data_IF_829770059353
#
_entry.id   IF_829770059353
#
_cell.length_a   1.000
_cell.length_b   1.000
_cell.length_c   1.000
_cell.angle_alpha   90.00
_cell.angle_beta   90.00
_cell.angle_gamma   90.00
#
_symmetry.space_group_name_H-M   'P 1'
#
loop_
_entity.id
_entity.type
_entity.pdbx_description
1 polymer ?
#
# COMPACT_ATOMS: atom_id res chain seq x y z
N UNK A 1 -6.84 -35.70 -6.02
CA UNK A 1 -6.75 -34.67 -7.39
C UNK A 1 -6.45 -33.49 -6.66
N UNK A 2 -5.42 -32.94 -6.41
CA UNK A 2 -5.40 -31.60 -5.37
C UNK A 2 -5.03 -30.24 -5.82
N UNK A 3 -5.53 -29.60 -5.73
CA UNK A 3 -4.90 -28.05 -6.33
C UNK A 3 -4.08 -27.54 -5.48
N UNK A 4 -2.97 -26.82 -5.92
CA UNK A 4 -2.71 -25.53 -4.53
C UNK A 4 -1.54 -24.91 -5.40
N UNK A 5 -2.28 -23.94 -6.56
CA UNK A 5 -1.69 -23.02 -7.64
C UNK A 5 -1.87 -21.98 -7.27
N UNK A 6 -2.03 -21.16 -6.40
CA UNK A 6 -1.56 -20.25 -5.91
C UNK A 6 -3.04 -18.80 -5.90
N UNK A 7 -2.75 -17.70 -5.81
CA UNK A 7 -3.99 -16.54 -6.23
C UNK A 7 -4.06 -16.08 -7.98
N UNK A 8 -4.38 -15.15 -7.61
CA UNK A 8 -5.44 -14.92 -9.35
C UNK A 8 -4.41 -13.50 -9.63
N UNK A 9 -3.19 -12.74 -9.13
CA UNK A 9 -2.91 -11.49 -8.69
C UNK A 9 -3.03 -10.64 -10.32
N UNK A 10 -2.42 -11.29 -10.97
CA UNK A 10 -2.72 -10.89 -12.75
C UNK A 10 -3.99 -10.31 -13.59
N UNK A 11 -5.09 -10.37 -12.67
CA UNK A 11 -5.97 -9.45 -12.64
C UNK A 11 -5.48 -8.05 -12.42
N UNK A 12 -5.16 -7.94 -11.64
CA UNK A 12 -4.65 -6.30 -11.69
C UNK A 12 -2.99 -5.76 -11.84
N UNK A 13 -3.25 -4.83 -12.55
CA UNK A 13 -2.07 -4.16 -12.97
C UNK A 13 -0.62 -3.90 -12.23
N UNK A 14 -0.74 -3.74 -11.20
CA UNK A 14 -0.46 -3.53 -9.60
C UNK A 14 -0.41 -4.40 -8.67
N UNK A 15 0.14 -5.31 -8.53
CA UNK A 15 0.16 -6.66 -7.79
C UNK A 15 1.78 -7.03 -6.67
N UNK A 16 2.12 -7.26 -5.79
CA UNK A 16 3.42 -7.81 -4.86
C UNK A 16 2.75 -9.39 -5.60
N UNK A 17 2.09 -10.27 -6.23
CA UNK A 17 1.90 -11.37 -6.43
C UNK A 17 3.24 -11.24 -7.20
N UNK A 18 4.33 -12.80 -7.81
CA UNK A 18 4.69 -13.29 -8.62
C UNK A 18 4.17 -13.36 -10.17
N UNK A 19 4.69 -13.00 -11.24
CA UNK A 19 4.37 -13.25 -12.22
C UNK A 19 3.39 -14.11 -12.99
N UNK A 20 3.91 -15.38 -12.34
CA UNK A 20 2.58 -16.46 -12.00
C UNK A 20 1.70 -17.06 -11.69
N UNK A 21 0.95 -15.91 -10.42
CA UNK A 21 -0.12 -15.99 -10.15
C UNK A 21 -1.29 -15.69 -11.22
N UNK A 22 -1.74 -16.47 -11.37
CA UNK A 22 -2.25 -16.52 -12.85
C UNK A 22 -3.64 -16.88 -12.74
N UNK A 23 -4.46 -17.99 -11.53
CA UNK A 23 -5.68 -18.47 -11.41
C UNK A 23 -5.95 -19.40 -12.46
N UNK A 24 -4.81 -20.04 -13.53
CA UNK A 24 -5.98 -20.50 -14.56
C UNK A 24 -5.71 -21.83 -14.68
N UNK A 25 -5.42 -22.74 -12.99
CA UNK A 25 -5.82 -24.41 -13.06
C UNK A 25 -7.02 -23.89 -12.12
N UNK A 26 -7.64 -23.30 -11.44
CA UNK A 26 -8.60 -23.06 -10.64
C UNK A 26 -9.86 -22.58 -11.37
N UNK A 27 -9.71 -21.81 -12.37
CA UNK A 27 -10.53 -21.56 -13.61
C UNK A 27 -10.65 -22.55 -14.53
N UNK A 28 -9.58 -22.92 -14.54
CA UNK A 28 -10.45 -24.65 -15.32
C UNK A 28 -11.32 -25.83 -14.69
N UNK A 29 -10.58 -25.87 -13.42
CA UNK A 29 -11.80 -26.58 -12.18
C UNK A 29 -13.06 -25.68 -12.75
N UNK A 30 -13.61 -24.71 -12.21
CA UNK A 30 -14.62 -23.56 -12.62
C UNK A 30 -15.13 -23.99 -13.21
N UNK A 31 -14.50 -23.61 -14.74
CA UNK A 31 -14.91 -24.31 -16.12
C UNK A 31 -15.63 -25.90 -16.20
N UNK A 32 -14.98 -26.49 -15.46
CA UNK A 32 -15.75 -28.17 -15.14
C UNK A 32 -17.28 -28.43 -14.03
N UNK A 33 -17.27 -27.02 -13.67
CA UNK A 33 -18.52 -27.33 -12.64
C UNK A 33 -18.46 -27.25 -11.18
N UNK A 34 -16.94 -26.91 -10.96
CA UNK A 34 -16.43 -26.14 -9.33
C UNK A 34 -17.27 -25.06 -9.49
N UNK A 35 -17.44 -25.12 -7.82
CA UNK A 35 -18.01 -23.77 -7.29
C UNK A 35 -16.80 -22.78 -7.19
N UNK A 36 -16.53 -21.40 -7.73
CA UNK A 36 -15.95 -20.67 -7.24
C UNK A 36 -16.15 -19.71 -6.31
N UNK A 37 -15.48 -19.72 -5.13
CA UNK A 37 -16.14 -18.96 -3.67
C UNK A 37 -15.22 -17.41 -3.42
N UNK A 38 -15.91 -16.08 -3.56
CA UNK A 38 -15.47 -14.82 -2.80
C UNK A 38 -14.06 -14.38 -4.00
N UNK A 39 -14.49 -14.73 -5.62
CA UNK A 39 -13.58 -13.92 -5.88
C UNK A 39 -13.06 -12.34 -5.67
N UNK A 40 -14.06 -11.49 -5.36
CA UNK A 40 -14.49 -10.26 -5.32
C UNK A 40 -13.70 -9.92 -3.86
N UNK A 41 -13.62 -10.62 -2.86
CA UNK A 41 -12.66 -10.08 -1.59
C UNK A 41 -11.01 -10.50 -1.96
N UNK A 42 -10.57 -9.38 -2.41
CA UNK A 42 -9.12 -9.28 -2.96
C UNK A 42 -8.41 -8.08 -1.65
N UNK A 43 -7.63 -8.79 -0.97
CA UNK A 43 -6.98 -8.01 -0.01
C UNK A 43 -5.73 -7.18 -0.53
N UNK A 44 -5.90 -5.62 -0.46
CA UNK A 44 -5.00 -5.21 -0.54
C UNK A 44 -3.56 -4.53 0.24
N UNK A 45 -2.58 -4.70 0.28
CA UNK A 45 -1.56 -4.49 1.26
C UNK A 45 -1.46 -3.17 1.32
N UNK A 46 -1.27 -2.79 2.69
CA UNK A 46 -0.92 -1.04 2.67
C UNK A 46 0.21 -0.51 2.77
N UNK A 47 1.38 -1.49 2.74
CA UNK A 47 2.84 -1.20 2.46
C UNK A 47 3.30 -1.82 0.96
N UNK A 48 3.68 -1.03 0.38
CA UNK A 48 4.32 -1.48 -1.03
C UNK A 48 5.76 -0.16 -1.18
N UNK A 49 6.55 -0.76 -1.89
CA UNK A 49 7.51 0.28 -2.61
C UNK A 49 6.91 0.84 -3.45
N UNK A 50 6.51 1.73 -4.02
CA UNK A 50 6.37 2.74 -5.11
C UNK A 50 6.82 2.24 -6.25
N UNK A 51 6.35 2.11 -7.67
CA UNK A 51 6.94 1.87 -8.99
C UNK A 51 7.91 3.09 -9.15
N UNK A 52 9.12 2.31 -10.31
CA UNK A 52 10.35 3.30 -10.29
C UNK A 52 10.13 3.50 -12.25
N UNK A 53 9.27 2.82 -12.00
CA UNK A 53 8.65 2.76 -14.10
C UNK A 53 7.46 2.50 -14.37
N UNK A 54 7.03 2.60 -15.59
CA UNK A 54 5.81 2.79 -15.96
C UNK A 54 5.36 1.16 -16.44
N UNK A 55 6.16 0.48 -17.14
CA UNK A 55 6.32 -1.25 -17.41
C UNK A 55 6.44 -2.19 -16.40
N UNK A 56 6.85 -1.58 -15.09
CA UNK A 56 6.56 -2.03 -14.16
C UNK A 56 5.26 -2.41 -13.17
N UNK A 57 5.07 -3.72 -13.37
CA UNK A 57 2.93 -4.19 -12.75
C UNK A 57 3.90 -5.01 -11.33
N UNK A 58 5.06 -5.55 -10.97
CA UNK A 58 5.26 -5.86 -9.98
C UNK A 58 5.57 -5.48 -8.59
N UNK A 59 5.52 -5.24 -7.67
CA UNK A 59 5.81 -4.46 -6.14
C UNK A 59 6.21 -5.00 -5.55
N UNK A 60 7.50 -4.73 -4.64
CA UNK A 60 8.15 -5.21 -3.68
C UNK A 60 7.49 -4.38 -2.23
N UNK A 61 7.31 -5.87 -1.94
CA UNK A 61 6.00 -5.76 -0.58
C UNK A 61 7.34 -5.58 0.34
N UNK A 62 6.50 -4.59 1.27
CA UNK A 62 7.43 -4.24 2.77
C UNK A 62 6.29 -5.04 3.88
N UNK A 63 6.89 -5.51 5.04
CA UNK A 63 6.16 -6.35 5.55
C UNK A 63 5.52 -5.57 6.50
N UNK A 64 4.51 -6.07 7.04
CA UNK A 64 3.29 -5.24 8.02
C UNK A 64 3.90 -5.15 9.15
N UNK A 65 5.17 -6.34 9.58
CA UNK A 65 5.80 -6.45 10.79
C UNK A 65 6.35 -4.63 10.96
N UNK A 66 6.86 -3.43 9.80
CA UNK A 66 7.23 -2.52 9.92
C UNK A 66 6.37 -1.68 9.99
N UNK A 67 4.63 -2.19 10.23
CA UNK A 67 4.01 -1.00 11.00
C UNK A 67 3.86 -1.19 12.46
N UNK A 68 4.75 -2.21 13.31
CA UNK A 68 4.64 -2.40 14.74
C UNK A 68 5.85 -1.36 15.72
N UNK A 69 6.82 -1.18 14.42
CA UNK A 69 8.15 0.07 14.81
C UNK A 69 7.74 0.98 13.82
N UNK A 70 7.15 1.55 12.62
CA UNK A 70 7.15 2.32 12.19
C UNK A 70 5.90 3.32 12.03
N UNK A 71 5.52 4.20 12.27
CA UNK A 71 4.63 5.40 12.21
C UNK A 71 4.13 5.61 10.67
N UNK A 72 3.44 5.73 10.32
CA UNK A 72 2.35 6.29 9.01
C UNK A 72 1.84 7.98 9.23
N UNK A 73 2.29 8.53 7.96
CA UNK A 73 1.71 9.74 8.33
C UNK A 73 1.72 10.39 6.69
N UNK A 74 1.18 11.40 6.27
CA UNK A 74 1.32 12.48 5.36
C UNK A 74 1.28 13.97 6.30
N UNK A 75 1.76 14.74 5.06
CA UNK A 75 1.81 16.34 5.00
C UNK A 75 0.40 17.04 5.79
N UNK A 76 0.31 17.76 6.55
CA UNK A 76 -1.16 18.44 7.18
C UNK A 76 -0.86 19.39 5.41
N UNK A 77 -0.05 20.34 4.79
CA UNK A 77 -0.54 20.68 3.55
C UNK A 77 -0.76 20.08 2.67
N UNK A 78 -1.83 20.72 1.88
CA UNK A 78 -2.42 19.84 0.45
C UNK A 78 -0.91 20.40 -0.44
N UNK A 79 -0.79 19.22 -1.12
CA UNK A 79 0.21 19.68 -2.27
C UNK A 79 1.28 19.56 -1.87
N UNK A 80 1.99 19.35 -0.56
CA UNK A 80 3.20 19.35 -0.23
C UNK A 80 4.11 18.96 -1.19
N UNK A 81 5.47 19.70 -1.46
CA UNK A 81 6.42 18.79 -2.32
C UNK A 81 7.54 18.61 -1.51
N UNK A 82 8.12 19.16 -0.53
CA UNK A 82 9.01 18.72 0.54
C UNK A 82 9.49 17.62 0.49
N UNK A 83 10.56 17.54 0.93
CA UNK A 83 10.76 15.73 1.57
C UNK A 83 10.42 15.47 3.18
N UNK A 84 10.45 14.24 3.43
CA UNK A 84 9.67 13.95 4.65
C UNK A 84 10.81 14.84 5.70
N UNK A 85 12.35 15.22 5.10
CA UNK A 85 13.11 15.73 6.20
C UNK A 85 13.01 16.98 6.70
N UNK A 86 12.56 17.58 5.96
CA UNK A 86 11.99 19.21 5.95
C UNK A 86 10.60 19.61 6.35
N UNK A 87 9.95 18.47 6.66
CA UNK A 87 8.44 18.36 7.47
C UNK A 87 8.72 18.75 8.38
N UNK A 88 8.48 20.02 9.53
CA UNK A 88 8.78 19.24 11.05
C UNK A 88 7.50 18.60 11.53
N UNK A 89 7.21 17.65 12.63
CA UNK A 89 6.61 16.85 13.00
C UNK A 89 5.47 17.93 13.24
N UNK A 90 5.34 18.63 13.45
CA UNK A 90 3.73 19.77 13.87
C UNK A 90 3.33 19.69 12.41
N UNK A 91 3.42 19.23 11.67
CA UNK A 91 3.41 19.85 10.23
C UNK A 91 3.03 18.30 9.55
N UNK A 92 3.06 17.28 10.62
CA UNK A 92 2.23 15.80 9.80
C UNK A 92 1.29 15.46 10.90
N UNK A 93 0.75 14.44 9.98
CA UNK A 93 -0.75 13.98 10.41
C UNK A 93 -0.47 12.52 10.22
N UNK A 94 -0.24 12.03 11.38
CA UNK A 94 -0.67 10.57 12.03
C UNK A 94 -1.71 10.30 11.76
N UNK A 95 -2.45 9.90 10.56
CA UNK A 95 -3.72 10.33 10.62
C UNK A 95 -4.63 8.58 10.68
N UNK A 96 -3.57 7.27 10.83
CA UNK A 96 -4.58 6.10 10.87
C UNK A 96 -4.15 6.26 13.14
N UNK A 97 -3.47 6.64 14.03
CA UNK A 97 -2.97 7.53 15.41
C UNK A 97 -4.71 8.17 15.84
N UNK A 98 -4.56 9.13 14.63
CA UNK A 98 -5.65 10.16 14.94
C UNK A 98 -6.84 9.68 15.21
N UNK A 99 -7.51 8.82 13.07
CA UNK A 99 -8.87 8.56 13.76
C UNK A 99 -8.67 6.92 14.15
N UNK A 100 -7.87 6.39 14.71
CA UNK A 100 -7.78 4.95 15.63
C UNK A 100 -6.82 4.82 16.77
N UNK A 101 -7.20 5.86 17.49
CA UNK A 101 -5.89 5.90 19.19
C UNK A 101 -5.85 4.59 19.83
N UNK A 102 -6.80 3.65 19.71
CA UNK A 102 -6.60 2.70 20.24
C UNK A 102 -5.34 1.42 19.55
N UNK A 103 -5.62 1.53 18.13
CA UNK A 103 -4.69 0.93 17.39
C UNK A 103 -3.25 1.34 16.55
N UNK A 104 -3.75 2.60 16.04
CA UNK A 104 -2.76 3.41 15.46
C UNK A 104 -2.52 2.71 14.42
N UNK A 105 -0.90 2.26 14.22
CA UNK A 105 -0.55 1.82 13.13
C UNK A 105 -0.96 0.18 12.77
N UNK A 106 -1.61 -0.31 13.93
CA UNK A 106 -1.72 -1.68 14.08
C UNK A 106 -3.07 -1.82 13.17
N UNK A 107 -4.26 -0.95 12.90
CA UNK A 107 -5.40 -1.02 12.41
C UNK A 107 -5.43 -2.36 11.43
N UNK A 108 -6.57 -3.09 11.22
CA UNK A 108 -6.95 -4.02 9.94
C UNK A 108 -6.39 -3.43 8.25
N UNK A 109 -5.58 -4.07 8.09
CA UNK A 109 -4.91 -4.00 6.62
C UNK A 109 -5.70 -3.26 5.65
N UNK A 110 -7.43 -3.72 5.70
CA UNK A 110 -8.23 -3.15 4.80
C UNK A 110 -8.60 -1.88 5.34
N UNK A 111 -8.51 -1.56 6.54
CA UNK A 111 -8.69 0.14 7.13
C UNK A 111 -7.83 0.83 6.91
N UNK A 112 -6.49 0.02 7.12
CA UNK A 112 -5.27 1.40 6.39
C UNK A 112 -4.96 1.35 5.24
N UNK A 113 -5.46 0.56 4.66
CA UNK A 113 -5.11 0.34 3.01
C UNK A 113 -6.27 1.68 2.46
N UNK A 114 -7.89 2.12 3.36
CA UNK A 114 -9.03 2.91 2.56
C UNK A 114 -8.06 4.22 3.36
N UNK A 115 -7.63 4.27 4.22
CA UNK A 115 -6.97 5.25 4.71
C UNK A 115 -6.31 6.03 4.39
N UNK A 116 -4.83 5.37 3.48
CA UNK A 116 -3.99 5.56 2.85
C UNK A 116 -4.73 6.26 1.40
N UNK A 117 -5.49 5.69 0.62
CA UNK A 117 -6.23 6.11 -0.17
C UNK A 117 -6.61 6.87 -0.27
N UNK A 118 -7.57 7.28 1.05
CA UNK A 118 -8.62 8.51 1.07
C UNK A 118 -7.43 9.75 1.23
N UNK A 119 -6.68 9.62 1.85
CA UNK A 119 -5.51 11.01 2.25
C UNK A 119 -4.61 11.38 1.00
N UNK A 120 -4.51 10.35 0.32
CA UNK A 120 -4.14 10.64 -1.38
C UNK A 120 -5.21 11.53 -1.94
N UNK A 121 -6.17 11.02 -2.10
CA UNK A 121 -7.23 11.60 -2.78
C UNK A 121 -7.50 12.98 -2.05
N UNK A 122 -7.20 13.01 -1.00
CA UNK A 122 -7.59 14.48 -0.26
C UNK A 122 -6.71 15.64 -0.66
N UNK A 123 -5.25 14.99 -1.71
CA UNK A 123 -4.10 15.50 -2.18
C UNK A 123 -3.45 15.93 -1.35
N UNK A 124 -3.10 14.76 -0.14
CA UNK A 124 -2.03 14.85 0.92
C UNK A 124 -1.55 13.81 0.40
N UNK A 125 -0.96 13.25 -0.74
CA UNK A 125 -0.59 11.84 -0.81
C UNK A 125 1.09 12.73 -1.31
N UNK A 126 2.10 11.93 -1.23
CA UNK A 126 3.72 12.12 -1.44
C UNK A 126 3.69 11.37 -2.24
N UNK A 127 5.49 12.13 -2.80
CA UNK A 127 6.10 11.97 -4.03
C UNK A 127 5.53 12.58 -5.17
N UNK A 128 6.62 12.13 -6.20
CA UNK A 128 5.99 12.55 -7.61
C UNK A 128 4.83 12.79 -8.11
N UNK A 129 4.32 11.31 -8.20
CA UNK A 129 3.07 10.93 -8.37
C UNK A 129 1.79 11.35 -7.39
N UNK A 130 2.07 11.97 -6.23
CA UNK A 130 1.26 12.18 -5.05
C UNK A 130 0.36 10.85 -4.96
N UNK A 131 0.96 9.99 -4.93
CA UNK A 131 0.27 8.82 -4.86
C UNK A 131 0.43 7.45 -3.74
N UNK A 132 0.95 8.37 -2.63
CA UNK A 132 1.31 7.64 -1.70
C UNK A 132 1.22 8.34 -0.02
N UNK A 133 2.20 7.96 0.72
CA UNK A 133 2.23 8.01 2.22
C UNK A 133 3.68 7.47 2.43
N UNK A 134 3.97 8.60 4.10
CA UNK A 134 5.29 8.18 4.96
C UNK A 134 5.35 7.39 5.53
N UNK A 135 6.13 6.45 6.02
CA UNK A 135 6.33 5.18 6.30
C UNK A 135 7.91 5.35 7.13
N UNK A 136 7.83 5.98 8.54
CA UNK A 136 8.96 6.58 9.51
C UNK A 136 9.19 5.59 10.74
N UNK A 137 10.60 5.13 10.63
CA UNK A 137 11.08 4.39 11.59
C UNK A 137 12.02 5.01 13.07
N UNK A 138 11.71 6.44 12.83
CA UNK A 138 12.68 7.79 13.39
C UNK A 138 12.19 6.83 15.57
N UNK A 139 11.29 6.56 15.57
CA UNK A 139 10.65 6.00 17.03
C UNK A 139 11.52 4.61 17.43
N UNK A 140 11.58 3.92 16.41
CA UNK A 140 12.34 2.88 16.77
C UNK A 140 14.02 2.88 16.80
N UNK A 141 15.09 3.36 18.69
CA UNK A 141 15.93 2.52 19.18
C UNK A 141 17.17 2.31 18.50
N UNK A 142 17.23 2.99 17.00
CA UNK A 142 18.50 3.03 16.09
C UNK A 142 19.40 4.06 16.62
N UNK A 143 20.64 4.23 16.86
CA UNK A 143 21.34 4.98 16.83
C UNK A 143 21.59 6.03 15.58
N UNK A 144 21.33 7.37 15.50
CA UNK A 144 21.51 8.19 14.59
C UNK A 144 22.70 7.83 13.30
N UNK A 145 22.79 6.85 12.63
CA UNK A 145 23.32 6.41 11.54
C UNK A 145 22.39 7.67 10.46
N UNK A 146 23.91 8.50 10.23
CA UNK A 146 23.27 9.44 8.81
C UNK A 146 22.26 8.73 7.91
N UNK A 147 20.89 8.71 7.71
CA UNK A 147 20.40 8.09 6.81
C UNK A 147 18.80 7.93 7.70
N UNK A 148 18.02 9.17 7.81
CA UNK A 148 16.20 8.77 8.10
C UNK A 148 15.72 7.86 7.17
N UNK A 149 15.18 6.57 7.71
CA UNK A 149 14.66 5.42 7.32
C UNK A 149 13.52 5.97 6.70
N UNK A 150 13.01 6.87 5.92
CA UNK A 150 11.60 7.24 5.50
C UNK A 150 11.85 6.56 4.08
N UNK A 151 10.77 5.62 3.90
CA UNK A 151 10.33 4.75 2.76
C UNK A 151 8.98 5.78 2.59
N UNK A 152 8.87 6.18 1.20
CA UNK A 152 7.78 6.16 0.75
C UNK A 152 7.09 4.70 0.30
N UNK A 153 5.75 5.21 0.57
CA UNK A 153 4.47 3.67 0.55
C UNK A 153 3.80 4.30 -0.19
N UNK A 154 3.45 3.28 -1.75
CA UNK A 154 2.38 3.86 -2.40
C UNK A 154 1.38 3.80 -1.61
N UNK A 155 -0.41 4.08 -2.29
CA UNK A 155 -1.18 4.17 -1.56
C UNK A 155 -1.88 2.66 -2.52
N UNK A 156 -2.36 2.36 -2.07
CA UNK A 156 -3.47 0.70 -2.73
C UNK A 156 -3.95 0.78 -3.57
N UNK A 157 -4.65 1.53 -4.43
CA UNK A 157 -5.40 1.56 -5.61
C UNK A 157 -4.99 2.63 -6.12
N UNK A 158 -4.42 2.90 -7.86
CA UNK A 158 -4.63 3.91 -8.70
C UNK A 158 -5.85 4.01 -9.03
N UNK A 159 -7.01 5.29 -9.10
CA UNK A 159 -7.90 5.68 -9.97
C UNK A 159 -7.28 5.71 -10.99
N UNK A 160 -7.90 4.71 -11.85
CA UNK A 160 -8.33 4.43 -13.44
C UNK A 160 -9.36 6.01 -13.81
N UNK A 161 -8.68 6.41 -14.41
CA UNK A 161 -9.44 7.99 -15.15
C UNK A 161 -10.79 7.54 -15.80
N UNK A 162 -11.60 8.17 -15.93
CA UNK A 162 -12.77 7.60 -16.50
C UNK A 162 -13.37 7.54 -17.92
N UNK A 163 -11.84 7.89 -18.80
CA UNK A 163 -11.64 8.11 -20.17
C UNK A 163 -11.51 6.62 -21.22
N UNK A 164 -10.97 5.76 -20.44
CA UNK A 164 -11.05 4.40 -21.20
C UNK A 164 -11.97 3.37 -21.01
N UNK A 165 -13.09 3.76 -21.34
CA UNK A 165 -14.14 2.47 -22.06
C UNK A 165 -14.73 2.59 -23.56
#
# INVERSE_FOLDING_TARGET
>A
MVLATGGYGNVYFLSTNAMMCNVTAAWRAHKKGAFFANPCYTQIHPTCIPVSDDFQSKLTLMSESLRNDGRIWVPDAHDDARIAADIPEAERDYYLERKYPAFGNLVPRDVASRNAKTVCDEGRGVGPLKNGVFLDFAGSHSPRRSGRHLSQVREPVRHVPPHHR
#
